data_IF_840140102634
#
_entry.id   IF_840140102634
#
_cell.length_a   1.000
_cell.length_b   1.000
_cell.length_c   1.000
_cell.angle_alpha   90.00
_cell.angle_beta   90.00
_cell.angle_gamma   90.00
#
_symmetry.space_group_name_H-M   'P 1'
#
loop_
_entity.id
_entity.type
_entity.pdbx_description
1 polymer ?
#
# COMPACT_ATOMS: atom_id res chain seq x y z
N UNK A 1 25.95 4.71 -13.11
CA UNK A 1 24.87 3.49 -12.70
C UNK A 1 24.01 3.65 -14.41
N UNK A 2 24.08 3.13 -15.57
CA UNK A 2 23.49 3.34 -16.17
C UNK A 2 21.76 2.16 -16.18
N UNK A 3 20.98 2.44 -15.64
CA UNK A 3 19.44 1.57 -15.56
C UNK A 3 19.29 1.66 -16.72
N UNK A 4 18.74 0.48 -17.24
CA UNK A 4 17.78 -0.04 -18.10
C UNK A 4 16.41 -0.17 -18.07
N UNK A 5 15.10 -0.18 -19.37
CA UNK A 5 13.75 -0.11 -19.02
C UNK A 5 13.44 -1.03 -18.24
N UNK A 6 14.21 -2.69 -18.35
CA UNK A 6 13.84 -3.93 -17.49
C UNK A 6 14.10 -3.46 -16.41
N UNK A 7 14.77 -2.63 -15.51
CA UNK A 7 14.99 -2.44 -13.97
C UNK A 7 13.89 -1.02 -14.15
N UNK A 8 13.34 -0.21 -14.48
CA UNK A 8 11.86 0.87 -14.69
C UNK A 8 10.60 -0.53 -14.46
N UNK A 9 11.15 -1.24 -15.46
CA UNK A 9 9.43 -1.85 -15.09
C UNK A 9 9.31 -2.73 -14.30
N UNK A 10 10.80 -3.50 -13.71
CA UNK A 10 10.81 -3.93 -12.30
C UNK A 10 10.36 -3.61 -11.39
N UNK A 11 10.65 -2.28 -10.91
CA UNK A 11 10.34 -1.40 -9.90
C UNK A 11 8.93 -1.02 -10.16
N UNK A 12 8.24 -1.00 -11.23
CA UNK A 12 7.01 -0.24 -11.16
C UNK A 12 6.09 -0.73 -11.01
N UNK A 13 6.32 -2.51 -11.53
CA UNK A 13 5.30 -3.66 -11.47
C UNK A 13 5.64 -4.38 -9.88
N UNK A 14 6.50 -4.24 -9.45
CA UNK A 14 7.10 -4.51 -8.18
C UNK A 14 5.77 -3.65 -6.96
N UNK A 15 6.26 -2.23 -6.80
CA UNK A 15 5.27 -1.60 -6.09
C UNK A 15 3.80 -1.62 -6.91
N UNK A 16 3.71 -1.49 -7.74
CA UNK A 16 2.43 -1.86 -8.38
C UNK A 16 1.43 -2.91 -7.50
N UNK A 17 2.20 -3.79 -7.89
CA UNK A 17 1.96 -5.25 -6.78
C UNK A 17 1.48 -5.17 -5.76
N UNK A 18 2.19 -4.62 -4.64
CA UNK A 18 2.19 -4.13 -3.87
C UNK A 18 1.41 -3.11 -2.72
N UNK A 19 1.20 -1.84 -3.88
CA UNK A 19 0.33 -0.94 -3.31
C UNK A 19 -0.66 -1.23 -3.21
N UNK A 20 -0.94 -2.42 -4.61
CA UNK A 20 -2.28 -3.35 -4.74
C UNK A 20 -3.69 -2.16 -4.47
N UNK A 21 -3.67 -1.47 -5.54
CA UNK A 21 -4.60 -0.01 -5.12
C UNK A 21 -5.70 -0.67 -5.78
N UNK A 22 -5.48 -1.67 -6.99
CA UNK A 22 -7.13 -2.64 -7.77
C UNK A 22 -7.68 -3.34 -7.02
N UNK A 23 -6.83 -4.23 -5.69
CA UNK A 23 -7.69 -4.76 -4.88
C UNK A 23 -8.10 -4.39 -3.71
N UNK A 24 -7.55 -3.56 -3.44
CA UNK A 24 -8.19 -2.01 -2.55
C UNK A 24 -9.26 -1.85 -2.59
N UNK A 25 -9.68 -1.34 -3.76
CA UNK A 25 -10.87 -0.68 -4.72
C UNK A 25 -12.25 -1.26 -4.21
N UNK A 26 -12.32 -1.92 -3.59
CA UNK A 26 -13.40 -2.33 -2.51
C UNK A 26 -13.52 -1.51 -1.11
N UNK A 27 -12.64 -1.84 -0.56
CA UNK A 27 -12.39 -1.10 0.63
C UNK A 27 -12.27 0.39 0.86
N UNK A 28 -11.75 0.74 -0.70
CA UNK A 28 -11.55 2.39 -0.73
C UNK A 28 -12.96 2.88 -0.77
N UNK A 29 -13.90 2.20 -1.75
CA UNK A 29 -15.45 2.64 -1.71
C UNK A 29 -16.28 2.47 -0.91
N UNK A 30 -15.79 1.36 0.71
CA UNK A 30 -16.87 1.23 1.72
C UNK A 30 -15.77 2.69 2.11
N UNK A 31 -14.52 2.64 2.35
CA UNK A 31 -14.03 3.89 3.37
C UNK A 31 -14.68 5.54 2.37
N UNK A 32 -15.08 5.32 1.73
CA UNK A 32 -15.39 7.27 0.92
C UNK A 32 -17.02 7.10 1.34
N UNK A 33 -17.85 6.05 1.09
CA UNK A 33 -18.98 5.83 1.75
C UNK A 33 -19.16 6.49 3.10
N UNK A 34 -18.56 5.60 4.37
CA UNK A 34 -18.40 5.94 5.55
C UNK A 34 -17.74 7.12 5.75
N UNK A 35 -16.81 7.68 5.09
CA UNK A 35 -16.26 8.88 5.34
C UNK A 35 -17.10 10.31 4.54
N UNK A 36 -17.78 10.10 3.82
CA UNK A 36 -18.29 11.51 2.63
C UNK A 36 -17.70 11.52 1.88
N UNK A 37 -16.93 11.10 1.70
CA UNK A 37 -16.00 11.29 0.26
C UNK A 37 -14.70 11.20 0.47
N UNK A 38 -13.39 10.74 -0.34
CA UNK A 38 -12.38 11.05 -0.15
C UNK A 38 -11.80 11.91 -1.16
N UNK A 39 -10.66 12.84 -0.62
CA UNK A 39 -9.78 14.12 -1.35
C UNK A 39 -8.73 13.17 -1.75
N UNK A 40 -8.89 12.97 -3.44
CA UNK A 40 -8.12 11.85 -3.78
C UNK A 40 -6.72 12.58 -3.95
N UNK A 41 -6.60 13.22 -4.18
CA UNK A 41 -5.44 14.38 -4.39
C UNK A 41 -4.26 14.50 -3.21
N UNK A 42 -4.83 15.25 -1.93
CA UNK A 42 -4.67 15.19 -0.98
C UNK A 42 -3.50 13.52 -0.36
N UNK A 43 -4.94 12.75 -0.62
CA UNK A 43 -4.09 11.09 -0.36
C UNK A 43 -3.27 10.35 -1.02
N UNK A 44 -3.55 10.80 -2.56
CA UNK A 44 -2.43 10.88 -3.15
C UNK A 44 -0.64 11.08 -2.79
N UNK A 45 -0.73 12.99 -2.80
CA UNK A 45 0.23 13.74 -2.13
C UNK A 45 1.10 12.90 -1.12
N UNK A 46 0.31 12.73 -0.20
CA UNK A 46 0.70 12.61 0.98
C UNK A 46 1.46 10.83 1.09
N UNK A 47 0.66 10.14 0.69
CA UNK A 47 1.61 8.89 -0.36
C UNK A 47 2.81 8.82 -0.44
N UNK A 48 2.63 9.73 -1.64
CA UNK A 48 4.23 10.17 -2.27
C UNK A 48 5.18 10.52 -1.54
N UNK A 49 4.50 11.65 -0.86
CA UNK A 49 5.45 12.02 0.46
C UNK A 49 6.32 11.57 1.33
N UNK A 50 5.62 10.19 1.90
CA UNK A 50 5.87 9.42 2.80
C UNK A 50 6.84 8.44 1.75
N UNK A 51 6.37 7.81 0.72
CA UNK A 51 7.05 6.92 -0.21
C UNK A 51 8.81 7.67 -0.70
N UNK A 52 8.48 8.95 -0.91
CA UNK A 52 9.94 9.91 -1.61
C UNK A 52 10.95 9.66 -0.28
N UNK A 53 10.04 10.34 0.96
CA UNK A 53 10.84 10.55 2.26
C UNK A 53 11.29 9.00 2.48
N UNK A 54 11.11 7.98 2.58
CA UNK A 54 11.62 6.72 2.61
C UNK A 54 12.58 6.27 1.74
N UNK A 55 12.51 6.61 0.35
CA UNK A 55 13.63 6.46 -0.56
C UNK A 55 15.12 7.28 -0.34
N UNK A 56 14.90 8.39 0.36
CA UNK A 56 16.01 8.79 1.06
C UNK A 56 16.39 8.78 2.63
N UNK A 57 15.24 8.83 3.36
CA UNK A 57 15.88 8.84 4.93
C UNK A 57 15.41 7.32 5.46
N UNK A 58 14.75 6.27 4.77
CA UNK A 58 14.14 5.18 4.98
C UNK A 58 14.90 4.41 6.08
N UNK A 59 15.83 4.29 6.12
CA UNK A 59 16.73 3.21 6.31
C UNK A 59 17.58 3.87 7.96
N UNK A 60 17.81 5.44 7.11
CA UNK A 60 18.37 5.96 8.40
C UNK A 60 17.08 6.25 9.71
N UNK A 61 16.09 6.10 9.25
CA UNK A 61 14.96 6.69 10.20
C UNK A 61 14.68 5.29 10.98
N UNK A 62 15.07 3.96 10.49
CA UNK A 62 14.38 3.00 11.05
C UNK A 62 15.77 2.53 12.16
N UNK A 63 16.78 2.72 11.76
CA UNK A 63 18.13 2.17 12.20
C UNK A 63 17.84 3.63 13.59
N UNK A 64 17.93 4.67 13.71
CA UNK A 64 17.58 5.82 14.60
C UNK A 64 16.52 5.06 15.96
N UNK A 65 15.22 4.73 15.51
CA UNK A 65 14.38 3.77 16.45
C UNK A 65 14.72 2.40 17.08
N UNK A 66 16.71 1.93 15.85
CA UNK A 66 16.46 0.29 16.26
C UNK A 66 15.62 -0.58 15.87
N UNK A 67 15.14 -0.16 14.72
CA UNK A 67 14.61 -1.19 14.34
C UNK A 67 15.53 -1.32 13.01
N UNK A 68 15.57 -3.02 12.39
CA UNK A 68 15.88 -3.01 11.01
C UNK A 68 14.74 -3.30 9.88
N UNK A 69 15.23 -3.56 9.28
CA UNK A 69 14.26 -3.54 7.80
C UNK A 69 13.59 -4.81 7.63
N UNK A 70 13.98 -6.17 8.32
CA UNK A 70 13.11 -7.29 8.37
C UNK A 70 12.35 -7.06 9.44
N UNK A 71 12.62 -6.77 10.57
CA UNK A 71 11.68 -6.10 11.54
C UNK A 71 10.87 -5.53 11.63
N UNK A 72 10.76 -4.02 10.52
CA UNK A 72 9.37 -3.31 9.93
C UNK A 72 8.87 -4.18 8.87
N UNK A 73 9.35 -5.37 8.17
CA UNK A 73 8.69 -5.94 7.30
C UNK A 73 7.79 -7.12 7.92
N UNK A 74 8.04 -7.93 8.93
CA UNK A 74 6.90 -8.86 10.07
C UNK A 74 6.25 -7.99 10.65
N UNK A 75 6.40 -6.72 10.66
CA UNK A 75 5.21 -5.98 11.49
C UNK A 75 4.20 -5.42 10.46
N UNK A 76 5.14 -5.37 9.58
CA UNK A 76 3.97 -4.36 8.14
C UNK A 76 2.97 -5.57 7.84
N UNK A 77 3.86 -6.83 7.53
CA UNK A 77 2.97 -7.78 7.36
C UNK A 77 1.75 -8.70 8.18
N UNK A 78 2.18 -8.24 9.33
CA UNK A 78 0.72 -8.40 9.97
C UNK A 78 -0.33 -7.48 9.96
N UNK A 79 -0.49 -6.20 9.68
CA UNK A 79 -1.19 -5.34 9.34
C UNK A 79 -1.77 -5.57 8.06
N UNK A 80 -0.99 -5.92 7.15
CA UNK A 80 -1.30 -6.57 6.01
C UNK A 80 -2.38 -7.76 5.91
N UNK A 81 -2.54 -8.38 7.12
CA UNK A 81 -2.63 -10.07 6.98
C UNK A 81 -4.11 -9.59 7.78
N UNK A 82 -4.03 -8.40 8.81
CA UNK A 82 -5.24 -7.97 9.35
C UNK A 82 -6.38 -7.77 8.34
N UNK A 83 -5.85 -6.96 7.29
CA UNK A 83 -6.48 -6.06 6.70
C UNK A 83 -7.41 -7.04 5.60
N UNK A 84 -6.73 -7.63 5.21
CA UNK A 84 -7.13 -8.81 4.12
C UNK A 84 -8.29 -9.90 4.99
N UNK A 85 -7.98 -10.08 6.06
CA UNK A 85 -8.51 -10.93 7.10
C UNK A 85 -10.28 -9.80 7.09
N UNK A 86 -10.05 -8.77 7.17
CA UNK A 86 -11.61 -7.79 7.15
C UNK A 86 -12.16 -8.29 5.93
N UNK A 87 -11.34 -7.82 4.38
CA UNK A 87 -11.87 -8.18 3.16
C UNK A 87 -12.17 -9.56 2.64
N UNK A 88 -12.30 -10.51 3.61
CA UNK A 88 -12.17 -12.19 3.52
C UNK A 88 -13.52 -12.11 4.40
N UNK A 89 -13.62 -11.85 5.73
CA UNK A 89 -14.69 -12.23 6.30
C UNK A 89 -15.59 -10.80 6.68
N UNK A 90 -15.28 -9.83 5.99
CA UNK A 90 -16.40 -8.54 5.98
C UNK A 90 -16.45 -8.05 7.91
N UNK A 91 -15.70 -8.34 7.90
CA UNK A 91 -15.54 -7.76 9.35
C UNK A 91 -14.56 -6.65 9.87
N UNK A 92 -14.84 -5.45 10.40
CA UNK A 92 -13.99 -4.51 10.48
C UNK A 92 -12.97 -4.22 11.63
N UNK A 93 -11.77 -4.47 11.76
CA UNK A 93 -10.84 -4.72 12.97
C UNK A 93 -10.73 -3.14 13.07
N UNK A 94 -9.75 -2.10 12.29
CA UNK A 94 -9.74 -1.23 12.25
C UNK A 94 -10.93 -0.50 12.30
N UNK A 95 -11.92 0.26 13.09
CA UNK A 95 -12.75 1.03 13.32
C UNK A 95 -11.94 2.71 13.20
N UNK A 96 -12.33 2.90 12.21
CA UNK A 96 -11.91 4.31 11.67
C UNK A 96 -12.86 5.24 12.49
N UNK A 97 -12.07 6.00 13.67
CA UNK A 97 -12.63 7.06 14.60
C UNK A 97 -12.42 8.20 13.75
N UNK A 98 -12.11 8.34 12.37
CA UNK A 98 -12.14 8.95 11.60
C UNK A 98 -13.38 10.52 11.78
N UNK A 99 -12.82 11.08 12.55
CA UNK A 99 -13.59 12.27 12.53
C UNK A 99 -13.75 13.37 10.58
N UNK A 100 -15.00 13.25 10.20
CA UNK A 100 -15.43 13.43 8.93
C UNK A 100 -14.34 14.59 8.49
N UNK A 101 -13.47 15.71 9.45
CA UNK A 101 -13.21 16.97 9.51
C UNK A 101 -11.82 16.77 9.41
N UNK A 102 -11.30 15.61 9.52
CA UNK A 102 -9.68 15.30 10.04
C UNK A 102 -9.59 14.74 8.48
N UNK A 103 -10.44 14.80 7.19
CA UNK A 103 -10.13 14.16 5.73
C UNK A 103 -9.18 12.76 5.55
N UNK A 104 -9.38 12.31 4.39
CA UNK A 104 -9.37 10.98 3.98
C UNK A 104 -7.57 10.85 4.34
N UNK A 105 -6.90 11.17 4.47
CA UNK A 105 -5.54 11.24 4.25
C UNK A 105 -5.01 9.98 5.41
N UNK A 106 -5.73 9.98 6.27
CA UNK A 106 -5.39 8.72 7.55
C UNK A 106 -7.12 7.60 7.21
N UNK A 107 -7.26 7.07 6.91
CA UNK A 107 -6.24 5.32 6.92
C UNK A 107 -6.14 5.43 4.93
N UNK A 108 -5.95 6.20 4.18
CA UNK A 108 -5.65 6.22 2.59
C UNK A 108 -4.51 5.78 2.69
N UNK A 109 -3.89 7.37 2.54
CA UNK A 109 -2.24 7.56 2.24
C UNK A 109 -1.63 6.60 3.49
N UNK A 110 -1.55 6.31 4.55
CA UNK A 110 -1.46 5.10 5.25
C UNK A 110 -2.23 4.74 6.53
N UNK A 111 -2.25 3.43 6.66
CA UNK A 111 -1.49 2.70 6.09
C UNK A 111 -1.34 1.83 5.01
N UNK A 112 -2.64 2.32 4.03
CA UNK A 112 -3.08 1.53 3.12
C UNK A 112 -2.26 1.92 1.67
N UNK A 113 -1.93 2.69 0.84
CA UNK A 113 -1.32 3.47 0.03
C UNK A 113 0.52 3.35 0.13
N UNK A 114 0.82 3.90 1.27
CA UNK A 114 2.27 3.98 1.66
C UNK A 114 2.70 3.34 3.04
N UNK A 115 1.46 1.74 3.20
CA UNK A 115 1.80 1.07 4.39
C UNK A 115 3.29 0.29 4.32
N UNK A 116 3.52 -0.05 5.58
CA UNK A 116 4.79 -0.80 5.79
C UNK A 116 5.27 -1.36 4.52
N UNK A 117 4.85 -2.40 3.84
CA UNK A 117 4.33 -3.42 2.93
C UNK A 117 5.22 -2.34 1.68
N UNK A 118 4.75 -1.00 1.55
CA UNK A 118 5.01 -0.73 0.72
C UNK A 118 6.58 0.09 0.92
N UNK A 119 6.45 0.68 2.01
CA UNK A 119 7.69 1.43 2.54
C UNK A 119 8.91 0.09 2.71
N UNK A 120 9.20 -1.02 3.10
CA UNK A 120 9.99 -1.53 2.96
C UNK A 120 10.21 -1.72 1.72
N UNK A 121 9.21 -2.37 0.53
CA UNK A 121 9.78 -2.97 -0.31
C UNK A 121 10.24 -1.63 -1.21
N UNK A 122 10.27 -0.30 -0.89
CA UNK A 122 11.39 0.89 -1.33
C UNK A 122 12.38 0.62 -0.90
N UNK A 123 12.75 0.46 0.32
CA UNK A 123 13.93 0.58 0.92
C UNK A 123 15.03 -0.63 0.02
N UNK A 124 14.55 -1.71 0.01
CA UNK A 124 14.76 -3.22 -0.94
C UNK A 124 15.01 -2.84 -2.29
N UNK A 125 14.29 -1.98 -2.66
CA UNK A 125 14.07 -1.79 -4.78
C UNK A 125 15.21 -0.83 -4.66
N UNK A 126 15.78 0.33 -3.72
CA UNK A 126 16.78 1.23 -3.46
C UNK A 126 17.62 0.34 -3.47
N UNK A 127 18.53 -0.48 -2.47
CA UNK A 127 19.63 -1.21 -2.76
C UNK A 127 19.68 -2.18 -4.04
N UNK A 128 18.93 -2.35 -4.58
CA UNK A 128 19.35 -3.07 -6.13
C UNK A 128 19.31 -2.48 -7.59
N UNK A 129 18.53 -1.31 -7.05
CA UNK A 129 18.19 -0.47 -8.37
C UNK A 129 18.25 1.14 -8.78
N UNK A 130 18.64 1.43 -7.43
CA UNK A 130 19.38 2.89 -6.92
C UNK A 130 17.67 3.74 -7.39
N UNK A 131 18.30 5.06 -7.04
CA UNK A 131 17.26 6.13 -7.10
C UNK A 131 16.21 6.50 -8.28
N UNK A 132 16.91 6.77 -9.42
CA UNK A 132 15.97 7.34 -10.76
C UNK A 132 14.92 6.17 -11.06
N UNK A 133 15.46 4.89 -11.27
CA UNK A 133 14.01 4.24 -11.18
C UNK A 133 13.31 4.01 -10.55
N UNK A 134 13.36 4.11 -9.07
CA UNK A 134 12.58 4.09 -8.22
C UNK A 134 11.76 5.33 -7.96
N UNK A 135 12.61 6.71 -8.25
CA UNK A 135 11.56 7.72 -8.00
C UNK A 135 10.49 7.84 -9.67
N UNK A 136 10.85 6.82 -10.75
CA UNK A 136 9.81 7.05 -11.79
C UNK A 136 8.90 6.24 -11.58
N UNK A 137 9.34 4.76 -10.98
CA UNK A 137 8.28 4.15 -10.57
C UNK A 137 7.34 4.71 -9.77
N UNK A 138 7.65 5.24 -8.70
CA UNK A 138 6.84 5.84 -7.47
C UNK A 138 6.02 6.28 -8.41
N UNK A 139 6.65 7.61 -9.41
CA UNK A 139 5.22 8.53 -9.91
C UNK A 139 4.73 7.65 -10.42
N UNK A 140 5.04 7.16 -11.15
CA UNK A 140 3.93 6.01 -12.49
C UNK A 140 2.91 5.78 -11.35
N UNK A 141 3.05 4.61 -10.59
CA UNK A 141 2.27 4.27 -9.22
C UNK A 141 1.21 5.46 -8.35
N UNK A 142 1.58 6.59 -8.76
CA UNK A 142 0.64 7.45 -8.14
C UNK A 142 -0.07 7.93 -8.93
N UNK A 143 0.28 8.04 -10.15
CA UNK A 143 -0.80 8.36 -10.95
C UNK A 143 -1.76 7.40 -11.24
N UNK A 144 -1.37 6.18 -11.33
CA UNK A 144 -2.13 5.24 -11.12
C UNK A 144 -3.33 5.41 -10.35
N UNK A 145 -2.74 5.48 -8.78
CA UNK A 145 -3.27 5.43 -7.64
C UNK A 145 -4.79 6.71 -7.56
N UNK A 146 -4.01 7.58 -8.21
CA UNK A 146 -4.97 8.86 -8.43
C UNK A 146 -6.02 8.87 -9.14
N UNK A 147 -5.94 8.03 -10.22
CA UNK A 147 -6.56 7.64 -11.70
C UNK A 147 -7.71 6.89 -10.82
N UNK A 148 -7.24 5.83 -9.96
CA UNK A 148 -8.20 4.83 -9.67
C UNK A 148 -9.27 5.43 -8.52
N UNK A 149 -8.65 6.10 -7.89
CA UNK A 149 -9.31 7.13 -6.53
C UNK A 149 -10.14 8.05 -7.36
N UNK A 150 -10.01 8.47 -7.81
CA UNK A 150 -11.19 9.26 -8.65
C UNK A 150 -12.03 8.34 -9.72
N UNK A 151 -11.83 7.26 -10.17
CA UNK A 151 -12.74 5.74 -10.80
C UNK A 151 -13.53 5.45 -9.85
N UNK A 152 -13.59 5.33 -8.73
CA UNK A 152 -14.01 4.93 -7.69
C UNK A 152 -15.40 4.49 -8.09
N UNK A 153 -15.94 6.04 -8.53
CA UNK A 153 -17.91 6.02 -8.62
C UNK A 153 -18.03 4.65 -9.40
N UNK A 154 -17.43 4.72 -10.90
CA UNK A 154 -17.68 4.41 -11.82
C UNK A 154 -17.21 2.92 -11.88
N UNK A 155 -16.03 2.39 -11.29
CA UNK A 155 -15.72 1.03 -10.61
C UNK A 155 -17.22 0.71 -10.08
N UNK A 156 -17.45 1.38 -9.04
CA UNK A 156 -18.37 0.71 -8.35
C UNK A 156 -19.55 0.22 -8.49
N UNK A 157 -20.14 0.93 -10.07
CA UNK A 157 -21.38 1.23 -10.44
C UNK A 157 -21.29 -0.01 -11.53
N UNK A 158 -19.84 0.03 -11.93
CA UNK A 158 -19.73 -1.15 -12.93
C UNK A 158 -19.75 -2.40 -12.38
N UNK A 159 -19.55 -2.64 -11.39
CA UNK A 159 -19.21 -3.75 -10.97
C UNK A 159 -20.73 -4.43 -10.07
N UNK A 160 -21.27 -3.16 -9.67
CA UNK A 160 -22.64 -3.36 -8.24
C UNK A 160 -22.01 -4.30 -7.61
N UNK A 161 -23.02 -4.29 -6.02
CA UNK A 161 -22.74 -4.86 -4.86
C UNK A 161 -21.98 -6.34 -4.89
N UNK A 162 -22.70 -6.91 -5.66
CA UNK A 162 -22.19 -8.26 -5.51
C UNK A 162 -20.67 -8.43 -6.39
N UNK A 163 -20.53 -8.16 -7.44
CA UNK A 163 -19.22 -7.93 -8.44
C UNK A 163 -18.06 -7.25 -7.23
N UNK A 164 -18.45 -6.28 -6.40
CA UNK A 164 -17.54 -5.69 -5.15
C UNK A 164 -16.93 -6.90 -4.40
N UNK A 165 -18.48 -7.28 -3.77
CA UNK A 165 -17.88 -8.42 -2.89
C UNK A 165 -16.86 -9.41 -3.56
N UNK A 166 -17.06 -9.90 -4.49
CA UNK A 166 -16.65 -10.93 -5.21
C UNK A 166 -14.69 -10.70 -4.79
N UNK A 167 -15.02 -9.56 -5.79
CA UNK A 167 -13.65 -9.02 -5.94
C UNK A 167 -13.02 -8.81 -4.93
N UNK A 168 -13.66 -8.08 -3.41
CA UNK A 168 -13.21 -8.09 -1.98
C UNK A 168 -12.42 -8.99 -1.52
N UNK A 169 -13.24 -9.91 -1.48
CA UNK A 169 -12.92 -11.55 -0.97
C UNK A 169 -11.32 -12.27 -1.57
N UNK A 170 -11.85 -12.01 -3.06
CA UNK A 170 -10.27 -12.35 -3.94
C UNK A 170 -9.67 -12.11 -3.67
N UNK A 171 -9.76 -10.32 -3.25
CA UNK A 171 -7.87 -9.67 -2.80
C UNK A 171 -8.20 -9.58 -1.62
N UNK A 172 -8.94 -10.35 -0.79
CA UNK A 172 -8.28 -10.19 0.69
C UNK A 172 -7.43 -11.65 0.89
N UNK A 173 -7.87 -12.64 -0.17
CA UNK A 173 -6.86 -13.81 -0.09
C UNK A 173 -5.62 -13.52 -0.91
N UNK A 174 -5.47 -12.69 -1.78
CA UNK A 174 -4.26 -12.58 -2.35
C UNK A 174 -3.45 -11.29 -0.92
N UNK A 175 -4.23 -10.61 -0.35
CA UNK A 175 -3.29 -9.71 0.68
C UNK A 175 -2.86 -10.98 1.57
N UNK A 176 -3.80 -11.94 2.01
CA UNK A 176 -3.57 -12.77 3.10
C UNK A 176 -2.05 -13.39 2.76
N UNK A 177 -2.27 -14.00 0.98
CA UNK A 177 -0.66 -14.96 1.06
C UNK A 177 0.01 -13.89 0.74
N UNK A 178 -0.03 -12.55 0.46
CA UNK A 178 1.59 -11.25 0.24
C UNK A 178 1.88 -11.50 1.87
N UNK A 179 0.76 -11.45 2.94
CA UNK A 179 1.23 -10.61 3.97
C UNK A 179 2.13 -12.17 4.75
N UNK A 180 1.66 -13.21 4.65
CA UNK A 180 2.22 -14.47 4.71
C UNK A 180 3.70 -14.75 4.45
N UNK A 181 3.67 -14.62 3.16
CA UNK A 181 5.26 -14.32 2.10
C UNK A 181 5.92 -13.60 2.90
N UNK A 182 5.57 -12.47 2.75
CA UNK A 182 6.20 -10.96 3.51
C UNK A 182 7.00 -11.17 5.13
N UNK A 183 6.33 -11.92 5.72
CA UNK A 183 6.61 -12.71 7.09
C UNK A 183 7.37 -13.72 7.17
N UNK A 184 7.39 -15.18 5.88
CA UNK A 184 7.78 -15.81 6.33
C UNK A 184 9.33 -15.85 5.63
N UNK A 185 9.52 -14.91 4.80
CA UNK A 185 10.55 -14.15 3.92
C UNK A 185 11.88 -13.37 5.27
N UNK A 186 10.57 -12.32 6.08
CA UNK A 186 11.98 -11.87 7.01
C UNK A 186 11.77 -11.98 8.48
N UNK A 187 10.97 -13.43 8.75
CA UNK A 187 10.90 -14.07 10.35
C UNK A 187 12.48 -14.46 10.83
N UNK A 188 13.03 -15.00 9.74
CA UNK A 188 13.88 -15.91 9.99
C UNK A 188 15.28 -15.22 10.48
N UNK A 189 15.35 -13.48 9.96
CA UNK A 189 15.88 -12.82 10.26
C UNK A 189 16.19 -12.08 11.75
N UNK A 190 15.07 -12.20 12.73
CA UNK A 190 14.50 -11.92 13.60
C UNK A 190 14.98 -12.76 14.86
N UNK A 191 15.54 -14.13 14.35
CA UNK A 191 16.00 -14.96 15.93
C UNK A 191 17.35 -15.22 15.23
N UNK A 192 18.34 -14.25 14.70
CA UNK A 192 20.06 -14.64 14.67
C UNK A 192 20.78 -12.92 15.14
#
# INVERSE_FOLDING_TARGET
MNWGIDDLLTVTFTLFAVIDIIGSVPLLIALKEKMGGIREFSATLISGLLMILFVFAGEGFLNILGLDVSSFAVGGSIVIFILGLEMVLGIEFFKSDADPKSGSVVPIAFPLIAGSGTLTTIISLKANYGNVPLLIGIIINLIIVYITLKSLKYIANFLGKAGLMAIRKFFGVILLAIAVKIFSSNAGNLFH
#
